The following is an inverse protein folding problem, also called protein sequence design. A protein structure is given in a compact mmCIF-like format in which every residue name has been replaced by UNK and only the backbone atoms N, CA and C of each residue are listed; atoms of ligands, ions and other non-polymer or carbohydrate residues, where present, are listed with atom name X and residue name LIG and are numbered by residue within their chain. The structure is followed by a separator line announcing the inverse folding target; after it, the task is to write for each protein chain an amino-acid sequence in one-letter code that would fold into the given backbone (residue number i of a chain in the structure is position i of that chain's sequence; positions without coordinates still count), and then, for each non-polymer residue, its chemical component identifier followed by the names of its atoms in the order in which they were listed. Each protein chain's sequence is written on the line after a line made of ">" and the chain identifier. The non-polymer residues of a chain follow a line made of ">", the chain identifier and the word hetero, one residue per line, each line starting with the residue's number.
data_IF_003186970366
#
_entry.id   IF_003186970366
#
_cell.length_a   1.000
_cell.length_b   1.000
_cell.length_c   1.000
_cell.angle_alpha   90.00
_cell.angle_beta   90.00
_cell.angle_gamma   90.00
#
_symmetry.space_group_name_H-M   'P 1'
#
loop_
_entity.id
_entity.type
_entity.pdbx_description
1 polymer ?
#
# COMPACT_ATOMS: atom_id res chain seq x y z
N UNK A 1 26.09 19.99 -14.51
CA UNK A 1 25.87 19.11 -16.24
C UNK A 1 24.92 18.32 -16.36
N UNK A 2 23.29 19.05 -16.39
CA UNK A 2 22.48 18.56 -16.80
C UNK A 2 22.12 17.08 -17.58
N UNK A 3 22.26 16.20 -16.93
CA UNK A 3 22.19 14.66 -17.94
C UNK A 3 20.72 14.80 -18.26
N UNK A 4 21.11 15.09 -19.85
CA UNK A 4 19.58 14.27 -20.34
C UNK A 4 18.77 13.35 -20.16
N UNK A 5 17.54 13.33 -20.39
CA UNK A 5 17.06 12.11 -19.74
C UNK A 5 17.03 11.72 -20.91
N UNK A 6 17.53 9.85 -20.59
CA UNK A 6 17.59 8.78 -21.56
C UNK A 6 16.72 8.68 -22.49
N UNK A 7 16.44 9.62 -23.80
CA UNK A 7 15.53 9.01 -24.38
C UNK A 7 14.90 7.75 -24.66
N UNK A 8 15.35 6.92 -24.65
CA UNK A 8 14.91 5.47 -25.11
C UNK A 8 14.38 4.77 -23.95
N UNK A 9 15.09 4.96 -22.54
CA UNK A 9 14.40 4.73 -21.31
C UNK A 9 13.05 5.47 -21.25
N UNK A 10 12.56 6.61 -21.36
CA UNK A 10 11.52 7.36 -21.43
C UNK A 10 10.45 6.88 -22.50
N UNK A 11 10.83 6.68 -23.96
CA UNK A 11 10.06 5.98 -24.57
C UNK A 11 9.39 4.27 -24.29
N UNK A 12 10.11 3.32 -23.15
CA UNK A 12 10.62 2.33 -22.79
C UNK A 12 9.19 2.39 -21.60
N UNK A 13 9.48 3.02 -20.95
CA UNK A 13 9.04 3.25 -19.57
C UNK A 13 7.18 3.78 -20.43
N UNK A 14 6.81 4.82 -21.32
CA UNK A 14 5.34 5.36 -21.76
C UNK A 14 4.88 4.34 -22.43
N UNK A 15 5.59 3.42 -23.03
CA UNK A 15 5.33 1.87 -23.86
C UNK A 15 4.85 0.76 -22.80
N UNK A 16 5.43 0.53 -21.55
CA UNK A 16 5.70 -0.36 -20.74
C UNK A 16 4.05 -0.82 -19.61
N UNK A 17 3.68 0.23 -19.30
CA UNK A 17 2.27 0.39 -18.77
C UNK A 17 2.59 0.02 -17.21
N UNK A 18 3.61 0.42 -16.74
CA UNK A 18 4.13 0.45 -15.16
C UNK A 18 3.12 1.37 -14.90
N UNK A 19 3.53 1.38 -13.20
CA UNK A 19 2.54 2.34 -12.82
C UNK A 19 3.50 3.67 -12.66
N UNK A 20 2.40 4.62 -12.60
CA UNK A 20 2.76 6.29 -12.20
C UNK A 20 4.49 6.08 -11.46
N UNK A 21 4.18 5.53 -10.13
CA UNK A 21 4.86 5.84 -8.76
C UNK A 21 6.33 4.70 -9.76
N UNK A 22 6.04 3.52 -10.09
CA UNK A 22 7.04 2.75 -10.54
C UNK A 22 8.04 3.59 -11.55
N UNK A 23 7.81 4.06 -12.51
CA UNK A 23 8.25 4.28 -13.47
C UNK A 23 8.82 6.18 -13.30
N UNK A 24 8.31 6.51 -12.37
CA UNK A 24 9.27 7.68 -11.62
C UNK A 24 10.31 7.29 -10.62
N UNK A 25 10.38 5.81 -9.93
CA UNK A 25 11.31 5.17 -9.46
C UNK A 25 12.51 4.74 -10.40
N UNK A 26 12.27 4.31 -11.65
CA UNK A 26 12.46 3.89 -12.32
C UNK A 26 13.93 4.45 -12.82
N UNK A 27 13.28 5.88 -13.18
CA UNK A 27 13.48 6.96 -13.88
C UNK A 27 14.72 7.87 -12.93
N UNK A 28 14.65 7.54 -11.63
CA UNK A 28 15.17 8.25 -10.22
C UNK A 28 17.03 7.57 -10.77
N UNK A 29 16.53 6.30 -10.68
CA UNK A 29 17.75 4.55 -10.42
C UNK A 29 18.40 4.86 -11.50
N UNK A 30 18.02 5.07 -12.51
CA UNK A 30 18.38 4.32 -13.77
C UNK A 30 19.81 5.49 -14.08
N UNK A 31 19.96 6.67 -13.93
CA UNK A 31 20.91 7.45 -13.95
C UNK A 31 22.17 7.13 -12.92
N UNK A 32 22.01 6.38 -11.53
CA UNK A 32 23.06 6.74 -10.80
C UNK A 32 23.47 4.58 -10.61
N UNK A 33 23.30 3.98 -12.16
CA UNK A 33 23.79 2.64 -12.25
C UNK A 33 25.16 2.86 -13.37
N UNK A 34 25.92 1.61 -13.04
CA UNK A 34 26.65 1.66 -13.82
C UNK A 34 26.26 1.55 -15.21
N UNK A 35 27.10 1.76 -16.39
CA UNK A 35 26.72 1.50 -17.72
C UNK A 35 26.54 0.29 -18.14
N UNK A 36 27.17 -1.11 -17.33
CA UNK A 36 27.08 -1.96 -17.48
C UNK A 36 25.39 -2.48 -17.62
N UNK A 37 24.76 -2.31 -16.06
CA UNK A 37 23.77 -2.21 -15.60
C UNK A 37 22.72 -2.19 -16.51
N UNK A 38 23.17 -0.48 -16.63
CA UNK A 38 22.01 0.03 -18.21
C UNK A 38 21.63 -0.80 -19.32
N UNK A 39 22.78 -0.64 -20.34
CA UNK A 39 22.75 -1.71 -20.95
C UNK A 39 22.21 -3.01 -20.44
N UNK A 40 22.40 -3.46 -19.18
CA UNK A 40 21.45 -5.26 -19.16
C UNK A 40 20.19 -4.67 -18.68
N UNK A 41 19.93 -3.62 -18.00
CA UNK A 41 18.14 -3.40 -18.16
C UNK A 41 17.76 -3.08 -19.42
N UNK A 42 18.05 -2.54 -20.30
CA UNK A 42 17.45 -1.98 -21.55
C UNK A 42 17.36 -3.56 -22.21
N UNK A 43 18.58 -4.68 -22.12
CA UNK A 43 18.95 -5.51 -22.72
C UNK A 43 17.61 -6.81 -22.59
N UNK A 44 16.89 -6.81 -21.41
CA UNK A 44 16.21 -7.29 -20.41
C UNK A 44 14.74 -6.79 -19.87
N UNK A 45 14.53 -5.38 -20.67
CA UNK A 45 13.74 -4.34 -20.20
C UNK A 45 12.14 -5.40 -19.81
N UNK A 46 11.59 -5.45 -21.01
CA UNK A 46 10.14 -6.46 -20.87
C UNK A 46 10.22 -7.42 -19.72
N UNK A 47 11.24 -8.24 -19.24
CA UNK A 47 11.30 -8.99 -17.74
C UNK A 47 11.50 -8.33 -16.78
N UNK A 48 12.07 -7.20 -16.81
CA UNK A 48 12.13 -6.11 -15.83
C UNK A 48 10.68 -5.73 -15.63
N UNK A 49 10.17 -5.30 -16.62
CA UNK A 49 8.53 -4.79 -16.37
C UNK A 49 7.97 -5.59 -15.71
N UNK A 50 7.60 -6.74 -16.10
CA UNK A 50 6.85 -8.10 -15.90
C UNK A 50 6.83 -8.39 -14.26
N UNK A 51 8.54 -8.34 -13.98
CA UNK A 51 8.76 -8.02 -12.74
C UNK A 51 7.98 -7.13 -11.44
N UNK A 52 7.91 -5.85 -12.15
CA UNK A 52 7.92 -4.59 -11.46
C UNK A 52 6.01 -4.71 -11.23
N UNK A 53 5.46 -5.29 -12.07
CA UNK A 53 3.80 -5.46 -12.40
C UNK A 53 3.67 -6.55 -11.34
N UNK A 54 4.63 -7.49 -11.29
CA UNK A 54 4.41 -8.55 -10.87
C UNK A 54 4.17 -8.15 -9.24
N UNK A 55 5.44 -7.49 -9.02
CA UNK A 55 5.12 -7.30 -7.53
C UNK A 55 4.16 -6.40 -6.82
N UNK A 56 3.94 -5.25 -7.68
CA UNK A 56 3.11 -4.26 -7.42
C UNK A 56 1.66 -5.12 -7.09
N UNK A 57 1.13 -5.56 -8.11
CA UNK A 57 0.23 -6.69 -7.87
C UNK A 57 0.14 -7.48 -6.71
N UNK A 58 1.08 -8.21 -6.36
CA UNK A 58 1.53 -8.18 -4.54
C UNK A 58 1.26 -7.61 -3.72
N UNK A 59 1.80 -6.47 -3.92
CA UNK A 59 1.69 -5.13 -2.78
C UNK A 59 -0.01 -5.08 -2.98
N UNK A 60 -0.64 -4.52 -3.76
CA UNK A 60 -2.17 -4.03 -3.61
C UNK A 60 -2.63 -5.66 -2.82
N UNK A 61 -2.20 -6.76 -3.17
CA UNK A 61 -3.09 -7.92 -2.89
C UNK A 61 -3.15 -7.76 -1.04
N UNK A 62 -1.78 -7.87 -0.64
CA UNK A 62 -1.09 -7.19 0.93
C UNK A 62 -2.02 -6.10 1.28
N UNK A 63 -2.14 -5.23 0.83
CA UNK A 63 -2.59 -3.85 1.02
C UNK A 63 -4.48 -3.95 1.30
N UNK A 64 -4.91 -5.04 0.39
CA UNK A 64 -6.79 -5.10 0.77
C UNK A 64 -6.86 -6.22 1.89
N UNK A 65 -5.56 -6.84 2.22
CA UNK A 65 -5.70 -8.33 3.51
C UNK A 65 -5.60 -7.40 4.57
N UNK A 66 -4.59 -6.42 4.52
CA UNK A 66 -4.56 -5.28 5.52
C UNK A 66 -5.77 -4.27 6.00
N UNK A 67 -6.56 -3.97 4.49
CA UNK A 67 -7.38 -3.11 5.20
C UNK A 67 -8.43 -4.11 5.40
N UNK A 68 -8.61 -5.21 5.43
CA UNK A 68 -10.34 -6.06 5.71
C UNK A 68 -9.56 -6.15 7.23
N UNK A 69 -8.20 -6.67 7.35
CA UNK A 69 -7.73 -6.92 9.02
C UNK A 69 -8.22 -5.44 9.88
N UNK A 70 -7.93 -4.38 9.29
CA UNK A 70 -7.95 -3.12 10.18
C UNK A 70 -9.73 -3.05 10.16
N UNK A 71 -10.35 -3.18 8.97
CA UNK A 71 -11.77 -3.07 9.06
C UNK A 71 -12.58 -4.24 10.45
N UNK A 72 -12.21 -5.61 10.58
CA UNK A 72 -12.42 -5.85 11.50
C UNK A 72 -11.95 -5.90 12.54
N UNK A 73 -10.90 -5.32 13.15
CA UNK A 73 -10.09 -5.21 14.28
C UNK A 73 -11.17 -3.70 14.85
N UNK A 74 -11.38 -2.49 13.80
CA UNK A 74 -12.78 -1.54 14.20
C UNK A 74 -13.59 -2.30 14.63
N UNK A 75 -14.33 -2.71 13.77
CA UNK A 75 -15.79 -3.88 14.33
C UNK A 75 -16.10 -4.57 15.77
N UNK A 76 -14.89 -5.11 15.92
CA UNK A 76 -14.32 -5.56 17.28
C UNK A 76 -14.15 -4.42 18.19
N UNK A 77 -13.79 -3.47 18.29
CA UNK A 77 -13.64 -2.41 19.38
C UNK A 77 -14.90 -1.55 19.46
N UNK A 78 -15.64 -1.29 18.16
CA UNK A 78 -17.16 -0.81 18.18
C UNK A 78 -17.95 -2.15 18.84
N UNK A 79 -18.19 -2.77 18.77
CA UNK A 79 -18.74 -4.22 19.48
C UNK A 79 -18.80 -4.24 21.30
N UNK A 80 -17.26 -3.96 21.71
CA UNK A 80 -16.57 -4.16 22.91
C UNK A 80 -17.05 -2.72 23.49
N UNK A 81 -17.04 -1.59 23.18
CA UNK A 81 -17.70 -0.51 23.53
C UNK A 81 -18.92 -0.18 23.55
N UNK A 82 -19.68 -0.85 22.69
CA UNK A 82 -20.89 -0.75 22.94
C UNK A 82 -21.45 -2.45 24.09
N UNK A 83 -20.87 -2.80 23.98
CA UNK A 83 -21.06 -4.24 25.57
C UNK A 83 -20.64 -3.18 26.52
N UNK A 84 -19.47 -2.15 26.59
CA UNK A 84 -19.00 -1.41 27.91
C UNK A 84 -20.19 -0.63 28.52
N UNK A 85 -20.52 -0.08 26.99
CA UNK A 85 -21.27 0.82 27.45
C UNK A 85 -23.20 0.79 28.27
N UNK A 86 -23.70 -0.40 27.41
CA UNK A 86 -24.53 -1.29 27.86
C UNK A 86 -24.60 -1.79 29.26
N UNK A 87 -23.62 -2.06 29.91
CA UNK A 87 -22.83 -3.05 31.40
C UNK A 87 -22.73 -1.62 32.49
N UNK A 88 -22.20 -0.98 31.57
CA UNK A 88 -22.48 0.87 32.40
C UNK A 88 -23.38 1.31 32.83
N UNK A 89 -24.49 1.67 31.90
CA UNK A 89 -25.83 1.75 31.98
C UNK A 89 -27.07 0.94 32.86
N UNK A 90 -26.69 -0.29 32.53
CA UNK A 90 -27.43 -1.10 33.24
C UNK A 90 -27.00 -1.48 34.62
N UNK A 91 -25.79 -0.93 35.23
CA UNK A 91 -25.21 -0.80 36.40
C UNK A 91 -25.88 0.23 36.87
N UNK A 92 -25.58 1.56 36.57
CA UNK A 92 -26.38 2.84 36.80
C UNK A 92 -27.89 2.79 37.41
N UNK A 93 -28.50 2.15 36.29
CA UNK A 93 -29.91 1.70 36.74
C UNK A 93 -30.29 0.69 37.81
N UNK A 94 -29.52 -0.34 38.58
CA UNK A 94 -29.94 -1.31 39.14
C UNK A 94 -29.66 -0.44 40.49
N UNK A 95 -27.93 0.74 40.61
CA UNK A 95 -27.57 1.29 41.92
C UNK A 95 -29.25 2.50 42.27
N UNK A 96 -29.77 2.80 41.27
CA UNK A 96 -30.90 4.16 41.24
C UNK A 96 -32.08 3.44 41.91
N UNK A 97 -32.00 1.46 41.12
CA UNK A 97 -33.36 1.50 41.99
C UNK A 97 -32.88 0.81 43.58
N UNK A 98 -31.83 0.41 44.10
CA UNK A 98 -31.46 0.12 45.24
C UNK A 98 -31.76 1.25 46.29
N UNK A 99 -31.61 2.75 45.62
CA UNK A 99 -31.80 3.54 46.61
C UNK A 99 -33.05 4.23 46.81
N UNK A 100 -34.39 3.69 45.94
CA UNK A 100 -35.89 3.97 46.10
C UNK A 100 -36.29 3.12 46.68
N UNK A 101 -36.08 1.93 47.91
CA UNK A 101 -36.15 1.52 48.47
C UNK A 101 -36.10 1.64 49.89
#
# INVERSE_FOLDING_TARGET
>A
MTQEPNTELVRLISISGLHEDDAREVIRIFPVLTDDKKVQILDTWDSITEKIKFHRAELEREKEILLIRALEDIESDLEEYGRTLVHSGAKHDIDALKFQI
#
